data_IF_502537005955
#
_entry.id   IF_502537005955
#
_cell.length_a   1.000
_cell.length_b   1.000
_cell.length_c   1.000
_cell.angle_alpha   90.00
_cell.angle_beta   90.00
_cell.angle_gamma   90.00
#
_symmetry.space_group_name_H-M   'P 1'
#
loop_
_entity.id
_entity.type
_entity.pdbx_description
1 polymer ?
#
# COMPACT_ATOMS: atom_id res chain seq x y z
N UNK A 1 -9.51 -33.39 -6.01
CA UNK A 1 -8.42 -32.54 -4.92
C UNK A 1 -8.32 -31.05 -5.30
N UNK A 2 -9.16 -30.11 -4.82
CA UNK A 2 -8.74 -28.80 -6.07
C UNK A 2 -7.29 -28.36 -6.00
N UNK A 3 -7.49 -28.07 -7.69
CA UNK A 3 -6.26 -27.27 -7.98
C UNK A 3 -6.70 -25.80 -7.40
N UNK A 4 -5.51 -24.98 -6.56
CA UNK A 4 -5.93 -23.73 -6.04
C UNK A 4 -4.78 -23.54 -7.11
N UNK A 5 -4.63 -22.95 -8.39
CA UNK A 5 -4.36 -21.54 -9.03
C UNK A 5 -3.15 -21.04 -8.19
N UNK A 6 -2.21 -20.98 -8.18
CA UNK A 6 -1.82 -19.98 -7.06
C UNK A 6 -1.58 -18.33 -7.22
N UNK A 7 -2.47 -17.89 -7.99
CA UNK A 7 -3.31 -16.75 -8.47
C UNK A 7 -4.92 -15.98 -8.07
N UNK A 8 -4.96 -17.25 -6.79
CA UNK A 8 -6.32 -16.84 -6.15
C UNK A 8 -6.28 -16.02 -4.94
N UNK A 9 -5.28 -15.65 -4.69
CA UNK A 9 -4.67 -14.81 -3.25
C UNK A 9 -5.06 -13.34 -2.76
N UNK A 10 -5.29 -12.45 -4.55
CA UNK A 10 -5.92 -11.07 -4.48
C UNK A 10 -7.62 -11.36 -4.38
N UNK A 11 -8.02 -10.50 -3.38
CA UNK A 11 -9.11 -9.80 -3.76
C UNK A 11 -9.32 -9.65 -5.27
N UNK A 12 -10.73 -9.00 -6.00
CA UNK A 12 -10.82 -8.42 -6.91
C UNK A 12 -10.45 -7.35 -7.04
N UNK A 13 -9.33 -7.05 -8.51
CA UNK A 13 -8.94 -6.01 -8.53
C UNK A 13 -9.55 -4.61 -8.37
N UNK A 14 -9.28 -3.26 -7.78
CA UNK A 14 -9.95 -2.58 -7.86
C UNK A 14 -9.71 -1.64 -8.56
N UNK A 15 -10.67 -0.77 -9.55
CA UNK A 15 -10.09 0.73 -10.37
C UNK A 15 -10.88 1.40 -9.50
N UNK A 16 -10.02 3.03 -9.65
CA UNK A 16 -10.21 4.25 -9.19
C UNK A 16 -9.85 5.22 -10.70
N UNK A 17 -10.66 6.22 -11.08
CA UNK A 17 -10.39 6.99 -11.67
C UNK A 17 -9.06 8.21 -10.91
N UNK A 18 -9.04 8.96 -12.16
CA UNK A 18 -8.00 10.16 -11.64
C UNK A 18 -8.58 11.11 -10.98
N UNK A 19 -8.04 11.42 -10.15
CA UNK A 19 -8.16 12.28 -8.87
C UNK A 19 -9.56 11.58 -7.75
N UNK A 20 -9.48 10.25 -7.42
CA UNK A 20 -10.54 9.68 -6.97
C UNK A 20 -9.31 9.15 -5.24
N UNK A 21 -9.82 9.66 -4.53
CA UNK A 21 -8.92 8.93 -3.23
C UNK A 21 -9.74 7.56 -2.88
N UNK A 22 -8.43 6.72 -2.50
CA UNK A 22 -8.71 5.39 -2.61
C UNK A 22 -8.70 5.22 -0.17
N UNK A 23 -8.17 5.54 0.38
CA UNK A 23 -8.14 5.92 1.58
C UNK A 23 -8.04 7.58 1.99
N UNK A 24 -8.29 7.99 3.40
CA UNK A 24 -8.16 8.88 4.10
C UNK A 24 -7.35 8.48 5.46
N UNK A 25 -6.67 9.67 5.49
CA UNK A 25 -6.16 9.51 6.90
C UNK A 25 -6.75 9.52 8.06
N UNK A 26 -6.31 8.78 8.94
CA UNK A 26 -6.63 8.79 9.91
C UNK A 26 -8.22 7.72 9.45
N UNK A 27 -8.34 6.80 8.33
CA UNK A 27 -9.38 5.77 8.43
C UNK A 27 -9.10 4.62 9.06
N UNK A 28 -9.75 3.49 9.86
CA UNK A 28 -9.48 2.02 9.07
C UNK A 28 -8.43 1.65 8.63
N UNK A 29 -7.37 0.51 8.82
CA UNK A 29 -6.95 0.25 7.61
C UNK A 29 -6.92 -1.44 7.91
N UNK A 30 -7.82 -2.10 7.16
CA UNK A 30 -8.22 -3.54 7.28
C UNK A 30 -7.50 -4.32 6.13
N UNK A 31 -6.57 -3.82 4.89
CA UNK A 31 -6.08 -4.07 3.66
C UNK A 31 -5.00 -3.30 3.34
N UNK A 32 -3.78 -3.76 2.56
CA UNK A 32 -2.85 -3.24 1.81
C UNK A 32 -3.47 -2.81 0.28
N UNK A 33 -2.76 -2.21 -0.69
CA UNK A 33 -2.64 -2.20 -2.00
C UNK A 33 -1.62 -2.19 -2.33
N UNK A 34 -1.66 -3.08 -3.80
CA UNK A 34 -0.47 -3.27 -4.80
C UNK A 34 -1.06 -2.32 -5.70
N UNK A 35 -0.44 -1.34 -6.13
CA UNK A 35 -0.78 -1.03 -7.56
C UNK A 35 -0.10 -1.58 -8.38
N UNK A 36 -1.37 -1.80 -9.30
CA UNK A 36 -0.80 -2.71 -10.64
C UNK A 36 -0.84 -2.18 -12.08
N UNK A 37 -1.31 -0.79 -12.16
CA UNK A 37 -1.54 0.05 -13.41
C UNK A 37 -2.25 1.38 -12.18
N UNK A 38 -1.28 2.30 -13.30
CA UNK A 38 -1.30 3.63 -12.80
C UNK A 38 -0.59 4.36 -12.11
N UNK A 39 -0.76 5.59 -11.30
CA UNK A 39 0.26 6.08 -10.14
C UNK A 39 -0.73 6.41 -9.02
N UNK A 40 -0.25 6.26 -7.61
CA UNK A 40 -1.28 6.97 -6.51
C UNK A 40 -0.16 7.64 -6.06
N UNK A 41 -0.79 9.06 -5.30
CA UNK A 41 -0.34 10.09 -4.59
C UNK A 41 -0.40 9.87 -2.93
N UNK A 42 0.53 9.83 -1.94
CA UNK A 42 0.29 9.36 -0.97
C UNK A 42 0.67 11.25 -0.50
N UNK A 43 -0.23 11.59 0.25
CA UNK A 43 -0.39 13.08 0.81
C UNK A 43 -0.79 12.87 2.56
N UNK A 44 -0.15 13.88 3.40
CA UNK A 44 -0.18 14.22 4.81
C UNK A 44 -0.13 15.68 4.66
N UNK A 45 -1.25 16.32 5.67
CA UNK A 45 -1.20 17.57 6.19
C UNK A 45 -1.10 18.54 4.38
N UNK A 46 -1.71 18.46 3.61
CA UNK A 46 -1.29 18.91 2.45
C UNK A 46 -0.53 19.06 1.50
N UNK A 47 0.65 18.27 1.90
CA UNK A 47 1.89 18.02 1.37
C UNK A 47 1.75 16.57 0.57
N UNK A 48 2.49 16.41 -0.43
CA UNK A 48 2.37 15.16 -1.47
C UNK A 48 4.17 14.75 -0.38
N UNK A 49 3.76 13.40 -0.20
CA UNK A 49 5.11 12.55 0.66
C UNK A 49 5.97 11.84 -0.33
N UNK A 50 4.97 11.24 -1.40
CA UNK A 50 5.65 10.10 -2.24
C UNK A 50 4.35 10.22 -3.21
N UNK A 51 4.77 9.63 -4.50
CA UNK A 51 4.15 8.74 -6.03
C UNK A 51 4.03 7.53 -5.66
N UNK A 52 2.99 6.73 -5.68
CA UNK A 52 3.88 5.17 -5.80
C UNK A 52 3.70 5.37 -7.03
N UNK A 53 4.45 3.80 -7.94
CA UNK A 53 4.53 3.83 -9.40
C UNK A 53 3.56 1.91 -9.16
N UNK A 54 3.63 1.34 -10.35
CA UNK A 54 2.80 0.21 -10.60
C UNK A 54 3.97 -0.74 -10.30
N UNK A 55 3.88 -1.85 -8.93
CA UNK A 55 4.34 -2.83 -8.56
C UNK A 55 4.48 -2.02 -7.03
N UNK A 56 4.54 -0.75 -6.61
CA UNK A 56 4.34 -0.07 -5.39
C UNK A 56 3.56 -0.95 -4.47
N UNK A 57 3.60 -0.73 -3.05
CA UNK A 57 2.56 -0.87 -2.33
C UNK A 57 2.42 -0.08 -1.33
N UNK A 58 1.03 0.32 -1.10
CA UNK A 58 0.50 1.24 -0.03
C UNK A 58 -0.24 1.20 1.24
N UNK A 59 -0.49 1.36 2.24
CA UNK A 59 -1.42 1.12 3.39
C UNK A 59 -0.81 0.36 4.33
N UNK A 60 0.41 -0.27 3.93
CA UNK A 60 0.93 -1.33 4.98
C UNK A 60 1.14 -0.69 6.04
N UNK A 61 1.46 0.33 6.13
CA UNK A 61 1.44 1.05 8.22
C UNK A 61 0.43 0.30 9.39
N UNK A 62 -0.37 0.35 8.62
CA UNK A 62 -1.85 0.52 9.15
C UNK A 62 -2.19 -0.89 9.34
N UNK A 63 -1.37 -2.10 9.01
CA UNK A 63 -1.46 -3.44 8.77
C UNK A 63 -0.36 -3.51 9.84
N UNK A 64 0.64 -3.46 9.96
CA UNK A 64 1.78 -3.24 10.38
C UNK A 64 1.73 -2.94 12.28
N UNK A 65 1.56 -1.81 12.20
CA UNK A 65 1.34 -1.10 13.88
C UNK A 65 0.08 -1.37 14.66
N UNK A 66 -1.35 -1.80 13.91
CA UNK A 66 -2.46 -1.67 14.00
C UNK A 66 -3.15 -0.26 14.12
N UNK A 67 -2.37 0.99 13.74
CA UNK A 67 -2.89 2.35 13.74
C UNK A 67 -3.69 2.93 12.89
N UNK A 68 -4.68 3.85 12.63
CA UNK A 68 -5.35 4.32 11.36
C UNK A 68 -4.21 4.40 10.15
N UNK A 69 -5.08 4.74 9.31
CA UNK A 69 -4.31 4.88 8.00
C UNK A 69 -2.85 6.43 8.31
N UNK A 70 -1.95 6.24 8.24
CA UNK A 70 -0.99 7.54 8.29
C UNK A 70 -1.17 8.76 7.32
N UNK A 71 -1.43 8.52 5.90
CA UNK A 71 -1.67 9.62 5.14
C UNK A 71 -2.84 9.03 3.89
N UNK A 72 -3.16 10.18 3.20
CA UNK A 72 -4.39 9.92 2.64
C UNK A 72 -3.83 9.86 1.42
N UNK A 73 -4.58 8.66 0.60
CA UNK A 73 -3.64 8.44 -1.08
C UNK A 73 -4.68 8.35 -2.19
N UNK A 74 -4.20 9.17 -3.04
CA UNK A 74 -5.51 9.71 -4.03
C UNK A 74 -4.63 9.11 -5.60
N UNK A 75 -5.54 8.34 -6.30
CA UNK A 75 -5.42 7.98 -7.79
C UNK A 75 -4.80 8.83 -8.51
N UNK A 76 -3.43 9.28 -9.21
CA UNK A 76 -2.97 10.32 -9.61
C UNK A 76 -3.26 10.10 -11.23
N UNK A 77 -3.44 9.27 -11.45
CA UNK A 77 -3.80 8.25 -13.22
C UNK A 77 -5.06 7.66 -12.68
N UNK A 78 -5.76 7.07 -13.84
CA UNK A 78 -6.82 6.08 -13.50
C UNK A 78 -5.32 4.81 -13.06
N UNK A 79 -6.20 3.96 -11.79
CA UNK A 79 -5.55 2.99 -11.27
C UNK A 79 -6.10 1.95 -11.22
N UNK A 80 -5.57 0.51 -11.54
CA UNK A 80 -6.01 -0.62 -11.28
C UNK A 80 -5.12 -1.45 -10.02
N UNK A 81 -5.81 -1.28 -8.41
CA UNK A 81 -5.12 -1.95 -7.60
C UNK A 81 -5.19 -3.46 -6.77
N UNK A 82 -4.92 -3.75 -6.48
CA UNK A 82 -4.88 -5.09 -5.65
C UNK A 82 -5.00 -5.23 -4.25
N UNK A 83 -5.99 -5.17 -3.87
CA UNK A 83 -6.24 -5.40 -2.74
C UNK A 83 -5.76 -6.24 -1.78
N UNK A 84 -4.97 -6.60 -0.84
CA UNK A 84 -4.46 -7.32 -0.06
C UNK A 84 -5.05 -7.35 1.54
N UNK A 85 -5.61 -8.18 2.09
CA UNK A 85 -6.67 -8.13 3.36
C UNK A 85 -5.06 -8.69 4.02
N UNK A 86 -5.60 -8.35 6.04
CA UNK A 86 -4.45 -8.95 6.39
C UNK A 86 -4.11 -9.99 6.57
N UNK A 87 -4.89 -10.99 6.97
CA UNK A 87 -4.59 -12.49 6.71
C UNK A 87 -4.17 -12.89 5.52
N UNK A 88 -4.40 -12.28 4.56
CA UNK A 88 -3.85 -12.63 3.35
C UNK A 88 -2.41 -11.92 3.77
N UNK A 89 -2.15 -10.78 3.85
CA UNK A 89 -0.49 -10.06 4.19
C UNK A 89 0.19 -11.20 5.07
N UNK A 90 -0.04 -11.81 6.32
CA UNK A 90 0.06 -12.60 7.17
C UNK A 90 0.78 -13.75 6.48
N UNK A 91 -0.17 -14.20 5.52
CA UNK A 91 0.32 -15.38 4.76
C UNK A 91 1.21 -15.76 3.97
N UNK A 92 0.81 -13.84 3.58
CA UNK A 92 2.51 -13.98 2.58
C UNK A 92 3.52 -13.70 3.20
N UNK A 93 3.68 -13.45 4.22
CA UNK A 93 5.05 -13.39 4.91
C UNK A 93 5.23 -14.26 5.96
N UNK A 94 4.62 -15.32 6.31
CA UNK A 94 4.68 -16.58 6.85
C UNK A 94 5.27 -17.55 5.48
N UNK A 95 4.89 -17.56 3.96
CA UNK A 95 5.21 -18.79 3.45
C UNK A 95 6.23 -17.89 2.42
N UNK A 96 6.46 -16.66 2.31
CA UNK A 96 7.50 -15.91 1.44
C UNK A 96 7.96 -14.64 1.96
N UNK A 97 9.29 -15.31 2.96
CA UNK A 97 9.86 -14.15 3.85
C UNK A 97 10.71 -13.02 3.25
N UNK A 98 10.56 -13.28 1.81
CA UNK A 98 11.42 -12.33 1.08
C UNK A 98 10.41 -10.99 1.24
N UNK A 99 9.19 -11.25 1.13
CA UNK A 99 7.94 -10.20 0.99
C UNK A 99 8.20 -9.33 2.11
N UNK A 100 8.10 -9.86 3.19
CA UNK A 100 8.40 -9.29 4.25
C UNK A 100 9.49 -8.05 4.16
N UNK A 101 10.85 -8.39 3.61
CA UNK A 101 12.31 -7.67 3.38
C UNK A 101 11.99 -6.53 2.61
N UNK A 102 11.17 -6.68 1.44
CA UNK A 102 10.63 -5.77 0.05
C UNK A 102 9.98 -4.71 1.47
N UNK A 103 8.94 -5.14 2.25
CA UNK A 103 7.94 -3.78 3.00
C UNK A 103 8.71 -3.61 3.86
N UNK A 104 9.49 -3.64 4.47
CA UNK A 104 10.66 -3.67 5.62
C UNK A 104 11.60 -2.46 4.99
N UNK A 105 12.10 -2.90 3.40
CA UNK A 105 12.99 -1.80 2.41
C UNK A 105 11.79 -0.70 2.33
N UNK A 106 10.80 -0.76 2.34
CA UNK A 106 10.14 0.74 1.75
C UNK A 106 10.01 1.50 3.14
N UNK A 107 9.50 0.57 4.51
CA UNK A 107 9.78 1.54 5.05
C UNK A 107 10.60 2.18 5.78
N UNK A 108 11.81 2.08 5.77
CA UNK A 108 13.50 1.75 5.99
C UNK A 108 13.83 2.97 4.87
N UNK A 109 13.27 3.23 3.58
CA UNK A 109 13.09 4.33 2.80
C UNK A 109 12.28 5.44 3.15
N UNK A 110 11.22 5.03 3.24
CA UNK A 110 10.08 6.18 4.06
C UNK A 110 10.49 6.76 5.05
N UNK A 111 10.86 6.48 5.61
CA UNK A 111 11.21 6.91 7.05
C UNK A 111 12.85 7.76 6.98
N UNK A 112 13.86 7.26 6.04
CA UNK A 112 14.53 8.03 5.64
C UNK A 112 14.82 9.37 4.90
N UNK A 113 13.50 9.23 4.18
CA UNK A 113 12.72 10.70 3.46
C UNK A 113 12.81 11.60 4.57
N UNK A 114 11.48 10.73 5.21
CA UNK A 114 10.93 11.98 6.59
C UNK A 114 11.89 12.27 7.21
N UNK A 115 13.05 11.76 7.68
CA UNK A 115 14.15 12.52 8.32
C UNK A 115 14.81 13.11 8.13
N UNK A 116 14.94 13.39 6.75
CA UNK A 116 15.66 14.48 5.94
C UNK A 116 14.66 16.05 5.57
N UNK A 117 13.67 15.28 5.44
CA UNK A 117 12.27 16.88 5.52
C UNK A 117 12.99 17.21 6.98
N UNK A 118 13.42 16.58 8.12
CA UNK A 118 12.93 17.42 9.10
C UNK A 118 14.20 18.52 9.49
N UNK A 119 15.71 18.70 8.89
CA UNK A 119 16.49 19.16 9.49
C UNK A 119 16.37 20.34 8.39
N UNK A 120 15.61 20.87 7.13
CA UNK A 120 15.90 21.94 6.18
C UNK A 120 14.52 23.10 6.61
#
# INVERSE_FOLDING_TARGET
MQNQDPSDQFETYQSFNQGQTIFREGDPGDRLYIVAEGQVDIVTDSQLLETINPGGIMGEMALIDDKPRSATAIARTDCVLAPVSRQHFLTLVERTPLFALQVMRIMAERLRRANIRCCT
#
